data_IF_390616007153
#
_entry.id   IF_390616007153
#
_cell.length_a   1.000
_cell.length_b   1.000
_cell.length_c   1.000
_cell.angle_alpha   90.00
_cell.angle_beta   90.00
_cell.angle_gamma   90.00
#
_symmetry.space_group_name_H-M   'P 1'
#
loop_
_entity.id
_entity.type
_entity.pdbx_description
1 polymer ?
#
# COMPACT_ATOMS: atom_id res chain seq x y z
N UNK A 1 39.52 -45.53 8.94
CA UNK A 1 39.38 -44.40 9.41
C UNK A 1 38.83 -43.41 8.86
N UNK A 2 37.59 -42.83 8.32
CA UNK A 2 36.51 -42.04 8.86
C UNK A 2 37.03 -40.89 8.61
N UNK A 3 36.01 -39.96 8.25
CA UNK A 3 35.21 -39.20 8.25
C UNK A 3 35.83 -37.95 7.90
N UNK A 4 35.56 -36.77 6.47
CA UNK A 4 34.71 -35.60 6.40
C UNK A 4 34.02 -35.76 5.32
N UNK A 5 33.05 -36.30 5.36
CA UNK A 5 31.98 -35.77 4.50
C UNK A 5 30.81 -35.06 5.64
N UNK A 6 31.23 -33.52 5.63
CA UNK A 6 30.24 -32.70 5.77
C UNK A 6 30.61 -31.26 6.18
N UNK A 7 30.41 -30.44 5.23
CA UNK A 7 30.21 -29.18 5.36
C UNK A 7 29.21 -28.58 4.28
N UNK A 8 27.68 -29.59 5.11
CA UNK A 8 26.47 -29.02 4.88
C UNK A 8 26.40 -27.41 4.90
N UNK A 9 26.77 -26.71 3.46
CA UNK A 9 26.65 -25.42 3.36
C UNK A 9 24.42 -25.64 3.44
N UNK A 10 24.31 -25.31 4.71
CA UNK A 10 23.44 -24.69 5.39
C UNK A 10 22.54 -23.60 4.87
N UNK A 11 22.72 -23.66 3.34
CA UNK A 11 21.49 -22.32 3.68
C UNK A 11 20.20 -22.21 4.53
N UNK A 12 20.40 -21.69 5.22
CA UNK A 12 19.20 -21.69 5.67
C UNK A 12 18.30 -20.98 4.64
N UNK A 13 16.84 -21.69 4.84
CA UNK A 13 16.35 -21.01 3.82
C UNK A 13 15.59 -19.61 4.31
N UNK A 14 16.26 -18.34 3.72
CA UNK A 14 16.01 -16.89 4.34
C UNK A 14 14.32 -16.67 5.07
N UNK A 15 14.29 -17.37 6.33
CA UNK A 15 12.68 -17.46 6.47
C UNK A 15 12.91 -15.52 6.85
N UNK A 16 12.26 -15.24 5.59
CA UNK A 16 11.53 -13.87 5.91
C UNK A 16 10.28 -14.52 6.86
N UNK A 17 10.81 -13.76 7.81
CA UNK A 17 10.38 -13.74 9.27
C UNK A 17 8.25 -13.35 9.07
N UNK A 18 7.62 -14.57 9.10
CA UNK A 18 6.42 -14.67 8.44
C UNK A 18 6.17 -13.28 9.32
N UNK A 19 5.88 -12.80 10.36
CA UNK A 19 5.69 -11.42 11.16
C UNK A 19 5.95 -10.11 10.63
N UNK A 20 6.99 -10.27 9.81
CA UNK A 20 7.97 -8.89 9.20
C UNK A 20 7.32 -8.94 7.95
N UNK A 21 6.66 -9.80 6.92
CA UNK A 21 5.63 -10.04 5.74
C UNK A 21 4.59 -9.34 6.31
N UNK A 22 3.96 -9.69 7.56
CA UNK A 22 2.76 -9.62 7.87
C UNK A 22 2.61 -7.65 8.05
N UNK A 23 3.49 -7.43 8.75
CA UNK A 23 3.36 -5.99 9.10
C UNK A 23 3.54 -4.65 7.88
N UNK A 24 4.95 -5.50 6.97
CA UNK A 24 4.58 -5.13 6.14
C UNK A 24 3.35 -4.78 4.96
N UNK A 25 2.54 -6.04 5.15
CA UNK A 25 1.03 -6.57 3.56
C UNK A 25 0.50 -5.17 4.88
N UNK A 26 0.14 -4.93 6.15
CA UNK A 26 -0.74 -4.60 6.90
C UNK A 26 -0.56 -3.48 6.55
N UNK A 27 0.57 -2.83 6.50
CA UNK A 27 0.60 -1.15 5.98
C UNK A 27 0.24 -0.88 5.06
N UNK A 28 0.50 -1.97 3.97
CA UNK A 28 0.37 -1.24 2.32
C UNK A 28 -1.74 -1.32 2.30
N UNK A 29 -2.20 -2.37 2.45
CA UNK A 29 -3.96 -2.50 3.27
C UNK A 29 -4.00 -1.27 4.11
N UNK A 30 -3.58 -1.03 5.16
CA UNK A 30 -4.19 0.47 5.70
C UNK A 30 -4.12 1.69 4.62
N UNK A 31 -2.75 1.78 4.05
CA UNK A 31 -2.86 2.92 3.24
C UNK A 31 -4.01 3.00 1.97
N UNK A 32 -4.05 2.11 1.50
CA UNK A 32 -5.39 1.50 0.07
C UNK A 32 -6.88 1.99 0.94
N UNK A 33 -7.03 1.22 2.17
CA UNK A 33 -7.94 1.62 2.80
C UNK A 33 -8.20 3.14 3.23
N UNK A 34 -6.81 3.82 3.92
CA UNK A 34 -6.97 5.34 4.04
C UNK A 34 -7.85 5.93 2.51
N UNK A 35 -7.16 5.22 1.37
CA UNK A 35 -7.27 6.32 0.21
C UNK A 35 -8.56 6.09 -0.39
N UNK A 36 -9.31 4.87 -0.01
CA UNK A 36 -10.83 4.41 -0.48
C UNK A 36 -11.59 5.43 0.90
N UNK A 37 -11.38 5.48 2.02
CA UNK A 37 -11.94 5.95 2.88
C UNK A 37 -12.13 7.50 2.39
N UNK A 38 -10.79 8.55 1.80
CA UNK A 38 -11.22 9.93 1.56
C UNK A 38 -11.65 9.74 0.36
N UNK A 39 -12.13 8.60 -0.35
CA UNK A 39 -12.68 8.95 -1.71
C UNK A 39 -13.89 8.08 -1.33
N UNK A 40 -14.73 7.76 -0.71
CA UNK A 40 -15.80 7.75 0.06
C UNK A 40 -16.24 9.06 1.05
N UNK A 41 -15.36 9.85 1.33
CA UNK A 41 -15.73 10.98 2.20
C UNK A 41 -16.10 12.15 1.43
N UNK A 42 -15.60 12.18 0.04
CA UNK A 42 -15.82 13.34 -0.86
C UNK A 42 -17.70 13.49 -1.32
N UNK A 43 -18.16 12.58 -0.83
CA UNK A 43 -19.56 12.05 -1.35
C UNK A 43 -20.36 12.82 -0.06
N UNK A 44 -20.22 12.61 0.96
CA UNK A 44 -21.06 13.54 2.00
C UNK A 44 -20.30 14.73 2.20
N UNK A 45 -19.02 15.06 2.06
CA UNK A 45 -18.50 16.16 1.90
C UNK A 45 -18.83 17.43 1.04
N UNK A 46 -19.18 16.90 -0.10
CA UNK A 46 -19.79 17.41 -1.40
C UNK A 46 -21.20 18.07 -0.92
N UNK A 47 -21.91 16.70 -0.45
CA UNK A 47 -23.36 17.09 -0.28
C UNK A 47 -23.69 18.15 0.34
N UNK A 48 -22.95 17.96 1.69
CA UNK A 48 -22.46 18.93 2.71
C UNK A 48 -22.57 20.54 2.22
N UNK A 49 -21.23 20.66 1.75
CA UNK A 49 -20.85 21.64 0.94
C UNK A 49 -21.72 22.27 0.02
N UNK A 50 -22.29 21.63 -1.04
CA UNK A 50 -23.06 22.08 -1.73
C UNK A 50 -24.59 22.35 -1.38
N UNK A 51 -24.93 22.17 -0.02
CA UNK A 51 -26.30 23.06 0.96
C UNK A 51 -26.15 23.85 1.39
N UNK A 52 -24.85 23.97 2.40
CA UNK A 52 -24.23 25.01 3.20
C UNK A 52 -24.05 25.81 2.50
N UNK A 53 -22.81 25.98 1.22
CA UNK A 53 -22.28 27.04 1.47
C UNK A 53 -23.00 27.56 0.10
N UNK A 54 -23.11 29.29 0.23
CA UNK A 54 -24.20 29.96 -0.83
C UNK A 54 -23.06 30.39 -2.28
N UNK A 55 -21.81 30.03 -2.33
CA UNK A 55 -21.02 30.71 -2.80
C UNK A 55 -20.11 29.67 -3.41
N UNK A 56 -19.76 29.23 -5.15
CA UNK A 56 -18.50 28.70 -5.78
C UNK A 56 -17.45 28.40 -5.33
N UNK A 57 -16.84 30.02 -4.74
CA UNK A 57 -15.76 30.26 -4.41
C UNK A 57 -15.47 29.25 -3.03
N UNK A 58 -16.26 29.21 -2.17
CA UNK A 58 -16.25 28.53 -0.57
C UNK A 58 -15.90 27.00 -0.95
N UNK A 59 -17.64 26.31 -1.90
CA UNK A 59 -17.00 25.09 -2.84
C UNK A 59 -15.95 24.83 -3.54
N UNK A 60 -14.90 25.53 -3.75
CA UNK A 60 -13.93 25.33 -4.73
C UNK A 60 -12.98 25.56 -3.07
N UNK A 61 -12.75 26.18 -2.28
CA UNK A 61 -12.12 25.58 -1.16
C UNK A 61 -11.73 24.78 -0.75
N UNK A 62 -13.48 24.51 -0.65
CA UNK A 62 -13.03 22.91 0.32
C UNK A 62 -13.03 21.62 -0.77
N UNK A 63 -12.96 21.83 -1.81
CA UNK A 63 -12.65 20.81 -2.87
C UNK A 63 -10.95 20.83 -2.83
N UNK A 64 -10.12 22.15 -3.28
CA UNK A 64 -8.97 22.10 -3.00
C UNK A 64 -8.37 21.74 -1.40
N UNK A 65 -9.00 22.02 -0.61
CA UNK A 65 -8.33 20.97 0.73
C UNK A 65 -8.63 19.27 0.81
N UNK A 66 -9.65 18.53 0.24
CA UNK A 66 -9.46 17.71 -0.19
C UNK A 66 -9.19 16.79 -0.71
N UNK A 67 -8.59 17.37 -2.40
CA UNK A 67 -7.95 17.43 -3.16
C UNK A 67 -6.56 16.86 -2.83
N UNK A 68 -5.93 18.07 -2.13
CA UNK A 68 -4.56 18.05 -1.84
C UNK A 68 -4.22 17.21 -0.88
N UNK A 69 -5.70 16.94 0.37
CA UNK A 69 -5.45 15.55 1.27
C UNK A 69 -5.38 14.74 0.38
N UNK A 70 -6.11 14.09 -0.95
CA UNK A 70 -6.21 12.97 -1.29
C UNK A 70 -5.35 12.88 -2.28
N UNK A 71 -4.72 13.38 -2.78
CA UNK A 71 -3.30 13.72 -3.52
C UNK A 71 -2.05 13.21 -2.38
N UNK A 72 -2.03 14.14 -1.30
CA UNK A 72 -0.94 13.46 0.23
C UNK A 72 -0.96 11.71 0.24
N UNK A 73 -2.48 11.14 0.53
CA UNK A 73 -2.42 9.55 0.57
C UNK A 73 -1.84 9.03 -0.84
N UNK A 74 -2.41 9.20 -1.86
CA UNK A 74 -2.08 9.08 -2.92
C UNK A 74 -0.36 8.75 -2.84
N UNK A 75 0.04 9.95 -2.70
CA UNK A 75 1.70 9.77 -2.75
C UNK A 75 2.44 8.69 -1.53
N UNK A 76 2.21 8.56 -0.56
CA UNK A 76 2.38 7.72 0.63
C UNK A 76 2.21 6.61 0.40
N UNK A 77 0.97 6.17 -0.28
CA UNK A 77 0.16 4.99 -0.87
C UNK A 77 1.07 4.53 -2.13
N UNK A 78 1.34 5.02 -3.19
CA UNK A 78 2.70 4.99 -3.93
C UNK A 78 4.06 4.59 -3.69
N UNK A 79 4.50 5.38 -2.51
CA UNK A 79 6.02 5.05 -2.11
C UNK A 79 5.88 3.97 -1.17
N UNK A 80 4.72 3.23 -1.19
CA UNK A 80 4.33 1.66 0.01
C UNK A 80 5.68 0.69 -0.77
N UNK A 81 6.89 0.74 -0.28
CA UNK A 81 7.55 -0.15 -0.26
C UNK A 81 7.31 -2.03 0.25
N UNK A 82 7.37 -2.78 -0.51
CA UNK A 82 7.21 -4.29 -0.56
C UNK A 82 8.28 -4.77 0.50
N UNK A 83 7.48 -5.63 1.34
CA UNK A 83 8.62 -6.42 2.70
C UNK A 83 9.32 -7.41 2.47
N UNK A 84 8.92 -8.08 1.20
CA UNK A 84 9.61 -8.87 0.20
C UNK A 84 10.87 -8.63 -0.40
N UNK A 85 10.76 -7.69 -1.36
CA UNK A 85 11.43 -7.21 -2.47
C UNK A 85 12.04 -5.83 -2.03
N UNK A 86 11.71 -5.31 -1.15
CA UNK A 86 12.48 -4.06 -0.91
C UNK A 86 11.84 -2.40 -1.68
N UNK A 87 11.25 -3.05 -3.20
CA UNK A 87 11.00 -2.08 -4.12
C UNK A 87 9.65 -1.77 -3.89
N UNK A 88 9.47 -0.52 -4.58
CA UNK A 88 8.03 0.21 -4.71
C UNK A 88 7.13 -0.87 -5.13
N UNK A 89 6.07 -1.14 -4.44
CA UNK A 89 4.63 -2.27 -4.52
C UNK A 89 4.39 -1.57 -6.08
N UNK A 90 3.69 -0.52 -5.99
CA UNK A 90 3.08 0.26 -6.92
C UNK A 90 3.77 0.82 -8.04
N UNK A 91 4.48 0.96 -8.28
CA UNK A 91 5.67 1.71 -9.10
C UNK A 91 6.55 0.62 -9.96
N UNK A 92 6.26 0.63 -11.09
CA UNK A 92 7.50 0.06 -12.03
C UNK A 92 7.42 0.91 -13.47
N UNK A 93 9.01 1.42 -13.73
CA UNK A 93 9.16 2.72 -14.49
C UNK A 93 7.77 3.69 -14.27
N UNK A 94 7.38 4.30 -15.51
CA UNK A 94 6.96 5.74 -15.05
C UNK A 94 5.41 5.52 -14.58
N UNK A 95 5.11 4.32 -14.80
CA UNK A 95 3.26 3.49 -14.50
C UNK A 95 2.77 3.51 -12.63
N UNK A 96 2.17 4.12 -12.38
CA UNK A 96 1.80 3.90 -10.91
C UNK A 96 0.58 3.18 -11.10
N UNK A 97 0.54 1.49 -10.86
CA UNK A 97 -0.51 0.29 -11.49
C UNK A 97 -0.75 0.08 -9.68
N UNK A 98 -2.11 0.38 -9.50
CA UNK A 98 -2.95 0.03 -7.57
C UNK A 98 -2.78 -1.49 -7.78
N UNK A 99 -2.16 -2.42 -8.36
CA UNK A 99 -2.59 -3.49 -8.73
C UNK A 99 -2.46 -4.57 -7.25
N UNK A 100 -3.46 -5.49 -7.09
CA UNK A 100 -3.60 -6.15 -5.90
C UNK A 100 -2.33 -6.74 -5.68
N UNK A 101 -1.11 -7.10 -6.33
CA UNK A 101 -0.05 -8.12 -6.32
C UNK A 101 1.20 -6.82 -6.81
N UNK A 102 2.33 -7.12 -6.04
CA UNK A 102 3.78 -6.50 -6.32
C UNK A 102 3.98 -6.45 -7.88
N UNK A 103 4.47 -5.37 -8.19
CA UNK A 103 4.89 -5.46 -9.67
C UNK A 103 5.81 -6.57 -10.24
N UNK A 104 7.29 -6.24 -8.78
CA UNK A 104 8.41 -6.91 -9.05
C UNK A 104 8.60 -8.30 -8.94
N UNK A 105 8.19 -8.92 -7.44
CA UNK A 105 7.51 -10.16 -6.88
C UNK A 105 6.59 -11.11 -7.08
N UNK A 106 5.25 -9.96 -7.86
CA UNK A 106 4.34 -10.58 -7.90
C UNK A 106 3.30 -11.20 -6.22
N UNK A 107 4.01 -10.87 -5.36
CA UNK A 107 3.57 -10.65 -3.99
C UNK A 107 2.19 -10.39 -4.11
N UNK A 108 0.66 -11.43 -3.33
CA UNK A 108 0.18 -10.80 -3.20
C UNK A 108 -0.49 -10.22 -1.89
N UNK A 109 -0.82 -8.96 -2.15
CA UNK A 109 -1.30 -7.96 -0.89
C UNK A 109 -1.95 -8.73 0.43
N UNK A 110 -2.92 -9.90 0.20
CA UNK A 110 -3.09 -10.84 1.08
C UNK A 110 -2.52 -12.37 1.39
N UNK A 111 -1.36 -12.41 0.75
CA UNK A 111 -0.61 -13.78 0.59
C UNK A 111 -0.29 -13.80 1.83
N UNK A 112 -0.42 -13.21 2.99
CA UNK A 112 -0.16 -13.45 4.53
C UNK A 112 -1.51 -14.62 5.51
N UNK A 113 -3.17 -14.54 4.59
CA UNK A 113 -3.67 -14.83 4.50
C UNK A 113 -4.17 -16.39 4.45
N UNK A 114 -2.96 -16.89 3.36
CA UNK A 114 -3.58 -18.24 3.10
C UNK A 114 -2.81 -19.28 3.86
N UNK A 115 -3.67 -19.99 4.46
CA UNK A 115 -3.68 -20.97 5.08
C UNK A 115 -2.88 -22.03 3.83
N UNK A 116 -1.49 -22.24 4.23
CA UNK A 116 -1.13 -23.21 4.09
C UNK A 116 -1.03 -24.74 3.45
#
# INVERSE_FOLDING_TARGET
MALKENESFSGEPEVIDKKSLQSGLRKIRRRRWCLWSIILLYIPMMYIAMKTLPSFSEVMYVFFVWFILMFSIALVAALARCPSCGNYFHLNGMTLLYLRKCLHCQLHVCADKKPE
#
